data_IF_858418558411
#
_entry.id   IF_858418558411
#
_cell.length_a   1.000
_cell.length_b   1.000
_cell.length_c   1.000
_cell.angle_alpha   90.00
_cell.angle_beta   90.00
_cell.angle_gamma   90.00
#
_symmetry.space_group_name_H-M   'P 1'
#
loop_
_entity.id
_entity.type
_entity.pdbx_description
1 polymer ?
#
# COMPACT_ATOMS: atom_id res chain seq x y z
N UNK A 1 2.97 -6.58 -3.78
CA UNK A 1 1.79 -8.13 -3.78
C UNK A 1 2.13 -8.67 -5.01
N UNK A 2 2.01 -10.40 -4.58
CA UNK A 2 1.99 -10.96 -5.37
C UNK A 2 0.72 -11.32 -6.15
N UNK A 3 0.62 -11.82 -7.43
CA UNK A 3 -0.67 -12.32 -7.83
C UNK A 3 -1.61 -12.78 -6.89
N UNK A 4 -2.73 -13.05 -7.05
CA UNK A 4 -3.94 -14.05 -6.69
C UNK A 4 -4.48 -13.38 -5.31
N UNK A 5 -5.49 -14.62 -4.78
CA UNK A 5 -6.63 -14.13 -4.15
C UNK A 5 -6.56 -12.64 -3.21
N UNK A 6 -5.42 -12.74 -2.49
CA UNK A 6 -5.30 -11.60 -1.94
C UNK A 6 -5.25 -10.54 -2.15
N UNK A 7 -4.08 -9.88 -3.20
CA UNK A 7 -4.17 -8.95 -4.75
C UNK A 7 -5.56 -8.76 -4.89
N UNK A 8 -6.27 -9.34 -5.12
CA UNK A 8 -7.67 -9.23 -5.64
C UNK A 8 -8.71 -9.27 -4.94
N UNK A 9 -8.89 -8.94 -3.10
CA UNK A 9 -9.04 -9.03 -2.15
C UNK A 9 -8.66 -7.19 -1.67
N UNK A 10 -7.40 -7.25 -1.97
CA UNK A 10 -7.11 -5.77 -1.56
C UNK A 10 -7.62 -4.84 -2.78
N UNK A 11 -7.42 -5.40 -3.94
CA UNK A 11 -8.02 -3.86 -5.28
C UNK A 11 -9.73 -4.03 -4.68
N UNK A 12 -10.11 -5.10 -4.68
CA UNK A 12 -12.23 -4.84 -4.19
C UNK A 12 -12.17 -3.86 -3.26
N UNK A 13 -11.22 -4.05 -2.13
CA UNK A 13 -11.25 -3.17 -0.94
C UNK A 13 -11.11 -1.54 -1.83
N UNK A 14 -10.12 -1.17 -2.40
CA UNK A 14 -9.79 -0.28 -2.81
C UNK A 14 -10.61 0.65 -3.54
N UNK A 15 -11.67 -0.23 -4.51
CA UNK A 15 -12.29 0.22 -5.30
C UNK A 15 -13.39 0.23 -4.78
N UNK A 16 -13.93 -0.60 -3.62
CA UNK A 16 -15.21 0.11 -3.14
C UNK A 16 -14.67 1.21 -2.32
N UNK A 17 -13.49 2.22 -2.02
CA UNK A 17 -13.29 3.05 -0.91
C UNK A 17 -13.06 2.43 0.43
N UNK A 18 -13.26 1.24 0.76
CA UNK A 18 -12.73 0.77 2.24
C UNK A 18 -11.54 1.11 2.38
N UNK A 19 -10.31 0.47 1.57
CA UNK A 19 -8.89 0.40 1.91
C UNK A 19 -8.43 2.71 0.68
N UNK A 20 -8.09 2.91 1.75
CA UNK A 20 -7.73 4.49 1.72
C UNK A 20 -6.00 4.96 1.75
N UNK A 21 -5.27 3.87 2.55
CA UNK A 21 -4.50 3.79 3.09
C UNK A 21 -3.70 2.52 3.09
N UNK A 22 -2.37 2.64 2.92
CA UNK A 22 -1.29 1.48 2.70
C UNK A 22 0.26 1.91 3.24
N UNK A 23 0.77 0.91 3.88
CA UNK A 23 2.05 0.89 5.22
C UNK A 23 2.62 -0.49 4.85
N UNK A 24 4.05 0.50 4.65
CA UNK A 24 5.08 -0.76 4.32
C UNK A 24 6.42 0.13 5.48
N UNK A 25 7.42 -0.93 6.02
CA UNK A 25 8.39 -0.48 6.68
C UNK A 25 9.51 0.42 5.99
N UNK A 26 9.49 2.02 6.58
CA UNK A 26 10.62 2.22 6.04
C UNK A 26 12.00 1.57 5.94
N UNK A 27 12.23 0.88 6.47
CA UNK A 27 13.79 -0.08 6.06
C UNK A 27 13.31 -0.93 4.64
N UNK A 28 12.07 -1.35 4.09
CA UNK A 28 11.88 -1.77 2.59
C UNK A 28 12.48 -0.79 1.38
N UNK A 29 12.08 0.49 1.64
CA UNK A 29 12.77 1.47 0.52
C UNK A 29 14.37 1.64 1.10
N UNK A 30 14.58 2.05 2.26
CA UNK A 30 16.41 1.95 2.27
C UNK A 30 17.22 0.77 1.59
N UNK A 31 16.10 -0.51 1.55
CA UNK A 31 16.98 -2.23 1.27
C UNK A 31 17.38 -1.46 -0.31
N UNK A 32 16.03 -1.48 -0.61
CA UNK A 32 15.87 -1.13 -2.06
C UNK A 32 16.34 -0.31 -2.91
N UNK A 33 16.89 0.80 -1.93
CA UNK A 33 17.32 2.28 -2.77
C UNK A 33 16.04 3.18 -3.69
N UNK A 34 15.13 3.16 -2.54
CA UNK A 34 13.88 3.68 -3.39
C UNK A 34 13.62 4.86 -3.03
N UNK A 35 13.31 5.94 -3.62
CA UNK A 35 12.80 6.94 -2.61
C UNK A 35 11.22 6.54 -2.28
N UNK A 36 10.86 7.36 -1.58
CA UNK A 36 9.25 7.22 -0.48
C UNK A 36 8.44 7.78 -1.94
N UNK A 37 7.38 7.43 -1.69
CA UNK A 37 6.31 7.68 -2.64
C UNK A 37 5.84 9.40 -2.20
N UNK A 38 5.45 9.85 -3.18
CA UNK A 38 5.14 11.40 -3.20
C UNK A 38 3.72 12.16 -3.94
N UNK A 39 3.45 12.68 -2.55
CA UNK A 39 2.09 13.72 -3.40
C UNK A 39 1.82 13.84 -4.79
N UNK A 40 0.98 13.72 -5.29
CA UNK A 40 0.80 13.77 -6.74
C UNK A 40 1.01 12.33 -7.43
N UNK A 41 2.19 11.39 -7.06
CA UNK A 41 2.82 10.35 -7.83
C UNK A 41 1.16 9.54 -8.06
N UNK A 42 1.26 9.06 -9.47
CA UNK A 42 0.57 8.04 -10.34
C UNK A 42 0.62 6.96 -10.07
N UNK A 43 -0.21 5.90 -9.80
CA UNK A 43 -0.08 4.81 -10.16
C UNK A 43 -1.16 3.70 -10.39
N UNK A 44 -0.51 2.90 -11.28
CA UNK A 44 -2.00 1.80 -11.96
C UNK A 44 -1.67 0.95 -11.14
N UNK A 45 -3.24 0.09 -10.67
CA UNK A 45 -4.10 -0.57 -9.99
C UNK A 45 -3.85 -2.02 -10.82
N UNK A 46 -3.55 -2.76 -10.19
CA UNK A 46 -3.55 -4.05 -11.36
C UNK A 46 -4.35 -4.98 -10.24
N UNK A 47 -4.68 -6.37 -11.11
CA UNK A 47 -5.39 -7.30 -10.21
C UNK A 47 -4.27 -8.07 -10.79
N UNK A 48 -4.43 -9.73 -10.16
CA UNK A 48 -3.73 -10.98 -10.05
C UNK A 48 -3.81 -11.48 -11.48
N UNK A 49 -4.56 -10.80 -12.31
CA UNK A 49 -4.23 -11.37 -13.82
C UNK A 49 -3.74 -9.68 -14.57
N UNK A 50 -2.83 -9.53 -13.89
CA UNK A 50 -1.56 -8.37 -14.13
C UNK A 50 -2.32 -7.17 -15.41
N UNK A 51 -4.06 -6.91 -15.26
CA UNK A 51 -4.89 -5.92 -15.91
C UNK A 51 -5.00 -4.88 -15.00
N UNK A 52 -4.80 -3.68 -15.52
CA UNK A 52 -4.49 -2.35 -14.56
C UNK A 52 -6.35 -2.23 -14.79
N UNK A 53 -6.70 -1.94 -13.77
CA UNK A 53 -8.20 -1.47 -13.20
C UNK A 53 -8.32 0.22 -12.79
N UNK A 54 -7.43 0.76 -12.47
CA UNK A 54 -7.61 2.21 -11.95
C UNK A 54 -6.43 2.41 -11.91
N UNK A 55 -6.62 3.86 -11.97
CA UNK A 55 -5.09 5.15 -11.47
C UNK A 55 -5.41 5.53 -9.73
N UNK A 56 -4.18 5.19 -9.48
CA UNK A 56 -4.54 5.87 -7.82
C UNK A 56 -3.55 7.18 -7.90
N UNK A 57 -4.08 8.17 -7.20
CA UNK A 57 -3.42 9.37 -6.63
C UNK A 57 -2.68 9.00 -5.60
N UNK A 58 -1.75 9.57 -5.11
CA UNK A 58 -0.99 9.70 -3.62
C UNK A 58 -1.26 10.83 -3.18
N UNK A 59 -2.09 11.18 -1.88
CA UNK A 59 -2.32 12.34 -1.42
C UNK A 59 -1.54 12.52 -0.29
N UNK A 60 -1.53 11.91 0.68
CA UNK A 60 -0.75 12.20 1.77
C UNK A 60 0.65 11.15 2.13
N UNK A 61 1.85 11.87 2.40
CA UNK A 61 2.88 10.65 2.45
C UNK A 61 3.44 11.27 4.36
N UNK A 62 3.52 10.02 5.39
CA UNK A 62 3.41 10.64 6.39
C UNK A 62 4.32 9.52 6.94
N UNK A 63 5.89 9.39 7.49
CA UNK A 63 6.35 8.54 8.26
C UNK A 63 6.15 8.36 9.65
N UNK A 64 5.95 7.15 10.36
CA UNK A 64 5.36 7.58 11.71
C UNK A 64 6.13 6.56 12.72
N UNK A 65 6.55 6.45 13.65
CA UNK A 65 7.00 5.62 14.26
C UNK A 65 5.94 4.19 14.75
N UNK A 66 6.24 3.04 14.79
CA UNK A 66 4.83 1.97 14.74
C UNK A 66 4.62 2.00 16.28
N UNK A 67 5.26 2.24 16.93
CA UNK A 67 4.09 2.86 18.25
C UNK A 67 3.33 3.77 18.45
N UNK A 68 3.19 4.76 17.36
CA UNK A 68 2.01 5.45 17.13
C UNK A 68 1.67 5.59 16.30
N UNK A 69 1.42 4.26 15.74
CA UNK A 69 0.01 4.12 14.61
C UNK A 69 -1.55 4.09 16.00
N UNK A 70 -2.60 4.97 14.92
CA UNK A 70 -3.72 4.88 15.87
C UNK A 70 -5.21 4.56 15.17
N UNK A 71 -5.79 4.24 15.78
CA UNK A 71 -6.60 3.25 15.33
C UNK A 71 -7.46 4.16 14.11
N UNK A 72 -7.18 5.19 13.72
CA UNK A 72 -7.82 6.13 12.73
C UNK A 72 -7.00 5.70 10.65
N UNK A 73 -5.01 5.08 11.71
CA UNK A 73 -4.22 4.38 10.51
C UNK A 73 -5.15 3.07 10.38
N UNK A 74 -5.71 2.14 11.28
CA UNK A 74 -5.95 1.09 10.90
C UNK A 74 -7.57 1.16 9.82
N UNK A 75 -8.07 1.48 10.34
CA UNK A 75 -9.52 2.16 9.79
C UNK A 75 -9.06 2.12 8.21
N UNK A 76 -7.95 3.94 8.47
CA UNK A 76 -7.71 4.11 6.81
C UNK A 76 -7.15 2.77 5.80
N UNK A 77 -6.65 2.14 6.29
CA UNK A 77 -5.72 1.17 5.55
C UNK A 77 -6.86 0.06 5.45
N UNK A 78 -7.79 -0.22 6.03
CA UNK A 78 -9.16 -0.83 5.54
C UNK A 78 -9.03 -2.32 5.61
N UNK A 79 -7.99 -3.04 5.99
CA UNK A 79 -7.91 -4.56 5.51
C UNK A 79 -8.66 -5.59 6.76
N UNK A 80 -9.32 -4.65 7.61
CA UNK A 80 -10.07 -5.20 8.69
C UNK A 80 -9.91 -4.91 9.97
N UNK A 81 -8.54 -4.37 10.30
CA UNK A 81 -8.33 -4.36 11.66
C UNK A 81 -8.79 -2.87 11.63
N UNK A 82 -9.45 -2.90 12.99
CA UNK A 82 -9.90 -1.71 13.43
C UNK A 82 -9.43 -0.45 14.51
N UNK A 83 -8.44 -1.22 14.78
CA UNK A 83 -8.20 -0.60 16.05
C UNK A 83 -5.90 -0.76 15.83
N UNK A 84 -5.53 0.29 16.69
CA UNK A 84 -3.83 0.05 16.53
C UNK A 84 -3.81 -1.13 16.84
N UNK A 85 -4.15 -1.65 17.88
CA UNK A 85 -3.38 -2.80 18.59
C UNK A 85 -3.99 -4.11 17.90
N UNK A 86 -4.78 -4.22 17.06
CA UNK A 86 -5.47 -5.33 16.33
C UNK A 86 -4.12 -5.24 14.82
N UNK A 87 -4.12 -4.19 14.44
CA UNK A 87 -3.42 -3.58 13.52
C UNK A 87 -1.83 -3.77 13.44
N UNK A 88 -1.58 -3.97 14.37
CA UNK A 88 0.21 -3.84 14.89
C UNK A 88 0.14 -5.38 14.96
N UNK A 89 -0.45 -6.04 15.72
CA UNK A 89 -0.34 -7.54 15.74
C UNK A 89 -0.62 -8.32 14.51
N UNK A 90 -1.79 -7.87 13.31
CA UNK A 90 -1.32 -8.35 12.06
C UNK A 90 -0.31 -8.33 11.39
N UNK A 91 0.40 -6.50 11.36
CA UNK A 91 1.62 -6.18 10.57
C UNK A 91 3.06 -6.80 11.29
N UNK A 92 3.09 -7.22 12.51
CA UNK A 92 4.23 -7.68 13.19
C UNK A 92 4.26 -9.04 12.94
N UNK A 93 2.75 -9.60 12.53
CA UNK A 93 2.83 -11.57 12.01
C UNK A 93 3.53 -11.52 10.81
N UNK A 94 3.32 -10.75 9.92
CA UNK A 94 3.68 -10.58 8.35
C UNK A 94 5.37 -9.82 8.63
N UNK A 95 5.60 -8.98 9.30
CA UNK A 95 6.90 -8.56 9.23
C UNK A 95 7.97 -9.52 9.63
N UNK A 96 7.69 -10.05 10.86
CA UNK A 96 8.23 -10.97 11.30
C UNK A 96 8.47 -12.58 10.76
N UNK A 97 7.43 -12.74 10.02
CA UNK A 97 7.82 -14.02 8.90
C UNK A 97 8.89 -14.09 8.46
N UNK A 98 9.89 -15.31 8.50
CA UNK A 98 10.75 -15.94 7.64
C UNK A 98 10.91 -15.33 6.17
N UNK A 99 9.92 -15.31 5.65
CA UNK A 99 9.32 -14.94 4.04
C UNK A 99 9.62 -13.66 3.80
N UNK A 100 9.13 -12.45 4.68
CA UNK A 100 9.69 -11.70 4.73
C UNK A 100 10.97 -11.03 4.65
N UNK A 101 11.57 -11.44 6.32
CA UNK A 101 12.63 -11.16 6.83
C UNK A 101 14.23 -11.23 5.52
N UNK A 102 14.03 -12.76 5.29
CA UNK A 102 14.88 -13.03 4.41
C UNK A 102 15.51 -12.27 2.76
N UNK A 103 14.63 -11.77 2.72
CA UNK A 103 14.72 -10.56 1.46
C UNK A 103 15.67 -9.41 1.97
N UNK A 104 15.88 -8.95 3.04
CA UNK A 104 16.50 -8.24 3.37
C UNK A 104 18.06 -8.77 3.73
N UNK A 105 19.12 -7.70 3.71
CA UNK A 105 20.34 -8.20 3.91
C UNK A 105 21.17 -8.75 5.47
N UNK A 106 20.20 -7.75 6.45
CA UNK A 106 20.04 -7.92 7.58
C UNK A 106 18.69 -8.86 8.28
N UNK A 107 18.24 -9.98 8.26
CA UNK A 107 16.63 -10.81 8.22
C UNK A 107 16.76 -10.15 9.84
N UNK A 108 17.57 -9.65 10.80
CA UNK A 108 17.60 -9.55 12.10
C UNK A 108 17.45 -7.85 12.64
N UNK A 109 16.91 -7.19 11.65
CA UNK A 109 16.86 -6.01 11.59
C UNK A 109 15.96 -5.77 13.16
N UNK A 110 15.93 -4.85 13.66
CA UNK A 110 15.34 -4.84 14.98
C UNK A 110 13.38 -4.32 14.53
N UNK A 111 12.39 -4.55 15.49
CA UNK A 111 11.40 -4.36 14.93
C UNK A 111 10.74 -3.94 16.36
N UNK A 112 10.37 -2.34 16.62
CA UNK A 112 9.69 -2.22 17.90
C UNK A 112 9.15 -0.79 17.88
N UNK A 113 8.46 0.12 18.40
CA UNK A 113 7.81 1.03 19.00
C UNK A 113 8.75 2.07 17.99
N UNK A 114 9.91 2.45 17.86
CA UNK A 114 10.51 3.27 17.21
C UNK A 114 10.58 3.38 15.77
N UNK A 115 10.65 1.87 15.22
CA UNK A 115 10.20 1.22 13.85
C UNK A 115 9.51 2.48 12.90
N UNK A 116 9.93 2.68 11.99
CA UNK A 116 9.42 3.68 10.97
C UNK A 116 8.51 2.83 9.88
N UNK A 117 7.11 3.41 9.99
CA UNK A 117 6.56 3.15 9.12
C UNK A 117 6.16 3.85 7.82
N UNK A 118 6.31 3.67 6.70
CA UNK A 118 5.36 4.85 5.58
C UNK A 118 4.28 4.22 5.73
N UNK A 119 3.60 5.51 5.68
CA UNK A 119 2.52 5.50 5.84
C UNK A 119 1.35 6.24 4.76
N UNK A 120 0.84 5.78 3.61
CA UNK A 120 0.34 6.40 2.59
C UNK A 120 -0.84 6.32 2.16
N UNK A 121 -1.56 7.38 2.12
CA UNK A 121 -2.81 7.84 1.87
C UNK A 121 -3.01 8.11 0.10
N UNK A 122 -4.03 7.38 -0.61
CA UNK A 122 -4.36 7.46 -1.84
C UNK A 122 -5.60 8.02 -2.13
N UNK A 123 -6.08 8.20 -3.35
CA UNK A 123 -7.55 7.73 -4.00
C UNK A 123 -7.83 7.37 -5.78
N UNK A 124 -8.75 6.86 -5.84
CA UNK A 124 -9.27 6.53 -6.89
C UNK A 124 -9.57 8.03 -8.06
N UNK A 125 -8.84 8.09 -9.35
CA UNK A 125 -8.76 9.08 -9.77
C UNK A 125 -9.92 8.79 -10.81
N UNK A 126 -9.38 7.91 -11.26
CA UNK A 126 -10.17 7.10 -12.81
C UNK A 126 -9.85 5.30 -12.79
N UNK A 127 -11.05 5.06 -12.76
CA UNK A 127 -11.19 3.53 -13.48
C UNK A 127 -10.45 3.62 -14.78
N UNK A 128 -10.24 2.19 -14.95
CA UNK A 128 -9.99 1.73 -16.51
C UNK A 128 -10.80 2.12 -17.51
N UNK A 129 -11.95 1.49 -17.25
CA UNK A 129 -13.11 1.54 -18.44
C UNK A 129 -13.41 2.74 -19.00
N UNK A 130 -13.15 3.83 -18.19
CA UNK A 130 -13.47 5.32 -18.49
C UNK A 130 -12.20 5.55 -19.51
N UNK A 131 -11.21 4.93 -19.12
CA UNK A 131 -9.76 5.65 -19.91
C UNK A 131 -9.89 4.84 -20.84
N UNK A 132 -10.23 3.63 -21.29
CA UNK A 132 -10.03 2.86 -22.34
C UNK A 132 -11.02 3.51 -23.18
N UNK A 133 -12.58 4.15 -22.80
CA UNK A 133 -13.14 5.18 -23.71
C UNK A 133 -12.42 6.29 -24.46
N UNK A 134 -11.48 6.65 -23.23
CA UNK A 134 -10.26 8.38 -23.64
C UNK A 134 -9.59 7.75 -24.75
N UNK A 135 -8.80 6.39 -24.37
CA UNK A 135 -7.89 5.68 -25.16
C UNK A 135 -8.16 6.29 -26.51
N UNK A 136 -9.87 5.35 -26.63
CA UNK A 136 -10.03 5.21 -27.95
C UNK A 136 -10.26 6.94 -28.69
N UNK A 137 -10.60 7.46 -28.11
CA UNK A 137 -10.86 9.12 -28.48
C UNK A 137 -9.35 10.09 -28.58
N UNK A 138 -8.26 8.91 -28.85
CA UNK A 138 -6.66 9.45 -28.76
C UNK A 138 -5.94 10.23 -27.46
N UNK A 139 -6.47 9.61 -26.49
CA UNK A 139 -6.34 9.80 -24.87
C UNK A 139 -4.99 9.21 -24.85
N UNK A 140 -4.11 9.41 -23.98
CA UNK A 140 -2.56 8.40 -23.62
C UNK A 140 -3.19 7.79 -22.74
N UNK A 141 -2.33 6.51 -22.60
CA UNK A 141 -1.85 5.54 -21.44
C UNK A 141 -1.11 6.25 -20.61
N UNK A 142 -1.74 7.01 -19.12
CA UNK A 142 -0.72 7.67 -18.21
C UNK A 142 -0.19 6.89 -17.58
N UNK A 143 0.02 5.25 -17.49
CA UNK A 143 0.45 4.85 -16.37
C UNK A 143 1.45 3.78 -16.68
#
# INVERSE_FOLDING_TARGET
>A
MFPGPERDRLVGLILAGTKTATAALMIEYEEDDEPLPQVGERSALVDSSERPVAILVTTAVDVIPLGKITDRHAIDEGEGDTTAAAWRHTHESFWNAPEYRNEFADPDFPLNDDSLVVFEHFKVVRLWDSMANKTADGYEQQV
#
